data_IF_205064391284
#
_entry.id   IF_205064391284
#
_cell.length_a   1.000
_cell.length_b   1.000
_cell.length_c   1.000
_cell.angle_alpha   90.00
_cell.angle_beta   90.00
_cell.angle_gamma   90.00
#
_symmetry.space_group_name_H-M   'P 1'
#
loop_
_entity.id
_entity.type
_entity.pdbx_description
1 polymer ?
#
# COMPACT_ATOMS: atom_id res chain seq x y z
N UNK A 1 -76.71 -0.75 16.77
CA UNK A 1 -75.17 -1.51 16.36
C UNK A 1 -74.87 -0.13 16.31
N UNK A 2 -73.23 -0.30 16.82
CA UNK A 2 -72.05 0.88 17.06
C UNK A 2 -70.78 0.40 16.28
N UNK A 3 -70.60 0.87 15.58
CA UNK A 3 -69.28 0.64 14.66
C UNK A 3 -68.31 1.11 15.28
N UNK A 4 -67.01 0.92 15.91
CA UNK A 4 -66.11 1.19 16.55
C UNK A 4 -64.99 0.98 14.99
N UNK A 5 -64.25 1.97 14.90
CA UNK A 5 -63.07 2.48 13.96
C UNK A 5 -62.40 2.32 15.13
N UNK A 6 -61.06 1.40 14.26
CA UNK A 6 -59.78 0.82 15.12
C UNK A 6 -58.78 2.46 14.47
N UNK A 7 -58.51 2.98 14.27
CA UNK A 7 -57.34 4.28 13.51
C UNK A 7 -56.24 3.24 13.84
N UNK A 8 -55.27 2.57 13.33
CA UNK A 8 -54.23 2.45 13.00
C UNK A 8 -52.95 3.39 12.71
N UNK A 9 -52.19 3.96 13.74
CA UNK A 9 -51.06 4.30 13.98
C UNK A 9 -49.95 4.15 13.50
N UNK A 10 -49.88 3.87 12.42
CA UNK A 10 -48.42 3.50 12.15
C UNK A 10 -47.35 4.48 12.02
N UNK A 11 -46.77 4.37 13.43
CA UNK A 11 -45.36 5.37 13.67
C UNK A 11 -44.36 4.09 13.06
N UNK A 12 -44.05 5.47 11.60
CA UNK A 12 -42.70 4.99 10.98
C UNK A 12 -41.39 5.81 11.79
N UNK A 13 -40.63 4.82 12.14
CA UNK A 13 -39.39 5.13 12.78
C UNK A 13 -38.49 5.28 11.67
N UNK A 14 -38.01 6.76 11.22
CA UNK A 14 -37.19 6.92 10.83
C UNK A 14 -36.10 6.65 11.01
N UNK A 15 -35.19 5.60 11.11
CA UNK A 15 -33.56 4.75 11.28
C UNK A 15 -32.86 5.97 10.49
N UNK A 16 -32.13 7.35 10.50
CA UNK A 16 -31.55 7.83 10.39
C UNK A 16 -29.96 7.18 10.55
N UNK A 17 -29.46 6.44 9.39
CA UNK A 17 -28.17 5.86 9.51
C UNK A 17 -27.66 6.98 9.50
N UNK A 18 -26.56 7.46 10.46
CA UNK A 18 -25.60 8.68 10.23
C UNK A 18 -24.41 8.14 10.14
N UNK A 19 -24.06 7.91 8.46
CA UNK A 19 -22.82 7.60 8.07
C UNK A 19 -21.51 8.27 8.98
N UNK A 20 -21.37 8.13 9.28
CA UNK A 20 -20.00 8.52 10.55
C UNK A 20 -18.53 8.82 9.24
N UNK A 21 -18.12 9.10 8.64
CA UNK A 21 -17.02 9.00 7.76
C UNK A 21 -15.83 8.66 9.05
N UNK A 22 -15.77 7.60 8.82
CA UNK A 22 -14.50 6.61 9.84
C UNK A 22 -13.68 7.40 9.52
N UNK A 23 -12.73 7.53 10.11
CA UNK A 23 -11.28 8.16 10.10
C UNK A 23 -10.23 6.80 9.98
N UNK A 24 -8.85 7.10 9.08
CA UNK A 24 -8.57 6.23 8.56
C UNK A 24 -7.66 5.94 9.86
N UNK A 25 -7.20 4.44 9.30
CA UNK A 25 -6.33 3.61 10.97
C UNK A 25 -5.14 4.62 11.18
N UNK A 26 -4.85 4.73 12.19
CA UNK A 26 -3.37 4.58 12.15
C UNK A 26 -2.20 3.88 11.80
N UNK A 27 -1.06 4.66 11.19
CA UNK A 27 -0.16 3.74 10.51
C UNK A 27 0.52 2.63 11.59
N UNK A 28 0.63 2.78 12.87
CA UNK A 28 0.92 2.01 13.96
C UNK A 28 -0.11 0.74 14.10
N UNK A 29 -1.09 1.18 13.80
CA UNK A 29 -2.46 0.03 14.31
C UNK A 29 -2.28 -1.04 13.14
N UNK A 30 -2.43 -0.46 11.91
CA UNK A 30 -2.06 -0.90 10.51
C UNK A 30 -0.85 -1.82 10.36
N UNK A 31 0.46 -1.35 11.09
CA UNK A 31 1.39 -2.34 10.74
C UNK A 31 1.80 -3.56 12.09
N UNK A 32 0.98 -3.25 13.29
CA UNK A 32 0.97 -3.99 14.26
C UNK A 32 0.20 -4.97 13.55
N UNK A 33 -1.25 -4.99 13.48
CA UNK A 33 -2.02 -5.79 12.58
C UNK A 33 -1.35 -6.43 11.33
N UNK A 34 -0.60 -5.77 10.61
CA UNK A 34 0.14 -6.76 9.35
C UNK A 34 1.26 -7.25 9.73
N UNK A 35 1.82 -7.07 10.81
CA UNK A 35 3.15 -8.06 11.46
C UNK A 35 1.92 -9.33 11.87
N UNK A 36 1.37 -9.10 12.78
CA UNK A 36 0.68 -10.13 13.39
C UNK A 36 -0.10 -11.02 11.63
N UNK A 37 -0.59 -10.70 11.02
CA UNK A 37 -1.19 -11.62 10.01
C UNK A 37 0.25 -12.48 9.55
N UNK A 38 1.27 -11.59 9.19
CA UNK A 38 2.40 -12.13 8.38
C UNK A 38 3.29 -12.95 9.26
N UNK A 39 3.20 -13.33 10.51
CA UNK A 39 3.57 -13.94 11.21
C UNK A 39 3.18 -15.70 11.32
N UNK A 40 1.55 -15.24 11.40
CA UNK A 40 0.39 -16.06 11.77
C UNK A 40 0.30 -17.00 10.23
N UNK A 41 0.73 -16.15 9.33
CA UNK A 41 0.90 -16.98 7.90
C UNK A 41 2.32 -17.56 7.50
N UNK A 42 3.05 -17.03 8.24
CA UNK A 42 5.06 -17.35 7.72
C UNK A 42 4.80 -16.77 6.31
N UNK A 43 4.38 -15.42 5.88
CA UNK A 43 4.34 -14.36 5.33
C UNK A 43 5.59 -13.61 5.73
N UNK A 44 6.08 -12.74 4.70
CA UNK A 44 6.73 -11.25 4.55
C UNK A 44 5.52 -10.37 4.45
N UNK A 45 5.81 -8.92 4.55
CA UNK A 45 4.96 -7.87 4.48
C UNK A 45 5.45 -7.28 3.32
N UNK A 46 4.36 -6.67 2.37
CA UNK A 46 5.11 -5.22 1.46
C UNK A 46 3.98 -4.69 1.99
N UNK A 47 4.61 -3.53 2.12
CA UNK A 47 4.33 -2.35 2.65
C UNK A 47 4.52 -1.25 1.80
N UNK A 48 3.14 -0.33 1.51
CA UNK A 48 3.21 0.47 0.71
C UNK A 48 2.60 1.58 1.16
N UNK A 49 3.76 3.10 0.81
CA UNK A 49 3.47 4.50 1.12
C UNK A 49 2.76 4.84 -0.42
N UNK A 50 1.27 5.57 0.32
CA UNK A 50 0.87 5.77 -1.26
C UNK A 50 -0.07 7.27 -0.88
N UNK A 51 -0.72 8.01 -1.71
CA UNK A 51 -1.53 9.20 -2.00
C UNK A 51 -2.38 9.13 -2.89
N UNK A 52 -3.24 9.29 -2.52
CA UNK A 52 -4.66 9.49 -3.28
C UNK A 52 -4.44 10.49 -4.53
N UNK A 53 -4.10 11.20 -4.00
CA UNK A 53 -3.91 12.02 -6.16
C UNK A 53 -2.88 11.98 -6.39
N UNK A 54 -1.89 10.77 -6.46
CA UNK A 54 -0.69 10.13 -6.83
C UNK A 54 -1.29 9.22 -8.08
N UNK A 55 -0.36 9.91 -9.45
CA UNK A 55 -0.84 8.93 -10.49
C UNK A 55 0.05 7.33 -10.90
N UNK A 56 1.43 7.66 -10.05
CA UNK A 56 2.31 6.52 -10.34
C UNK A 56 1.61 5.73 -9.39
N UNK A 57 1.05 5.61 -8.07
CA UNK A 57 -0.02 4.92 -7.16
C UNK A 57 -0.86 4.10 -8.10
N UNK A 58 -2.22 4.96 -8.42
CA UNK A 58 -2.71 4.36 -9.45
C UNK A 58 -2.89 2.98 -10.35
N UNK A 59 -1.10 3.73 -11.07
CA UNK A 59 -0.80 2.62 -11.71
C UNK A 59 0.08 1.01 -11.08
N UNK A 60 0.32 1.80 -10.08
CA UNK A 60 0.73 0.42 -9.12
C UNK A 60 -0.51 -0.44 -8.34
N UNK A 61 -1.55 0.29 -8.40
CA UNK A 61 -2.64 -0.42 -7.63
C UNK A 61 -3.45 -1.48 -9.30
N UNK A 62 -3.10 -0.94 -10.33
CA UNK A 62 -3.26 -1.75 -11.33
C UNK A 62 -2.45 -2.83 -11.54
N UNK A 63 -1.59 -3.10 -11.62
CA UNK A 63 -0.56 -4.04 -11.34
C UNK A 63 -0.95 -5.02 -10.03
N UNK A 64 -0.67 -4.14 -9.11
CA UNK A 64 -1.33 -5.45 -8.03
C UNK A 64 -2.40 -5.80 -7.59
N UNK A 65 -3.37 -5.32 -8.74
CA UNK A 65 -4.69 -5.86 -8.59
C UNK A 65 -4.88 -6.65 -10.11
N UNK A 66 -3.82 -7.12 -10.93
CA UNK A 66 -3.82 -7.91 -12.12
C UNK A 66 -3.93 -9.17 -11.42
N UNK A 67 -4.69 -10.28 -11.95
CA UNK A 67 -4.93 -11.55 -11.30
C UNK A 67 -3.67 -12.50 -11.04
N UNK A 68 -3.08 -12.47 -11.94
CA UNK A 68 -1.96 -13.50 -11.76
C UNK A 68 -0.87 -12.43 -11.04
N UNK A 69 -0.38 -11.13 -10.96
CA UNK A 69 0.22 -10.37 -9.96
C UNK A 69 -0.16 -10.65 -8.33
N UNK A 70 -1.30 -10.57 -8.70
CA UNK A 70 -2.13 -10.67 -7.03
C UNK A 70 -1.98 -11.99 -6.64
N UNK A 71 -2.01 -13.35 -7.41
CA UNK A 71 -1.76 -14.37 -6.82
C UNK A 71 -0.44 -14.80 -6.28
N UNK A 72 0.39 -14.31 -7.35
CA UNK A 72 2.37 -14.08 -7.03
C UNK A 72 1.99 -13.63 -5.33
N UNK A 73 1.86 -12.26 -5.33
CA UNK A 73 1.63 -11.33 -4.45
C UNK A 73 0.87 -12.04 -2.77
N UNK A 74 0.18 -12.32 -2.94
CA UNK A 74 -0.85 -13.07 -1.89
C UNK A 74 0.45 -14.48 -1.28
N UNK A 75 1.21 -14.96 -2.21
CA UNK A 75 1.41 -16.62 -2.16
C UNK A 75 2.58 -15.88 -0.96
N UNK A 76 2.99 -14.57 -0.83
CA UNK A 76 4.52 -14.21 -0.62
C UNK A 76 4.61 -13.33 0.22
N UNK A 77 3.37 -12.75 0.29
CA UNK A 77 3.25 -11.18 1.11
C UNK A 77 2.06 -11.17 1.77
N UNK A 78 1.87 -10.18 3.01
CA UNK A 78 0.94 -9.34 3.75
C UNK A 78 1.31 -8.38 2.89
N UNK A 79 0.49 -7.64 2.40
CA UNK A 79 -0.13 -6.36 1.28
C UNK A 79 -0.93 -5.28 2.63
N UNK A 80 0.50 -4.31 2.99
CA UNK A 80 -0.46 -3.37 3.70
C UNK A 80 -0.43 -1.79 3.25
N UNK A 81 -1.00 -0.71 3.16
CA UNK A 81 -1.23 0.68 2.26
C UNK A 81 -1.37 1.38 3.63
N UNK A 82 -0.33 2.11 3.87
CA UNK A 82 -0.68 3.93 4.31
C UNK A 82 -0.60 5.17 3.22
N UNK A 83 -1.25 6.01 3.25
CA UNK A 83 -1.64 7.10 2.95
C UNK A 83 -0.78 7.96 3.67
N UNK A 84 0.05 8.84 2.98
CA UNK A 84 1.07 9.95 3.58
C UNK A 84 1.18 11.09 2.44
N UNK A 85 1.52 12.05 3.06
CA UNK A 85 1.14 13.70 1.63
C UNK A 85 0.24 13.93 1.46
N UNK A 86 -0.97 13.21 1.68
CA UNK A 86 -1.91 13.86 1.55
C UNK A 86 -2.94 15.38 1.80
N UNK A 87 -1.57 15.82 2.24
CA UNK A 87 -2.15 17.12 2.94
C UNK A 87 -1.58 18.17 1.14
N UNK A 88 -0.23 17.22 0.81
CA UNK A 88 -0.27 18.25 -0.72
C UNK A 88 -1.62 17.95 -1.98
N UNK A 89 -2.14 16.72 -1.38
CA UNK A 89 -3.25 16.87 -2.68
C UNK A 89 -4.76 17.61 -1.74
N UNK A 90 -4.72 18.06 -0.81
CA UNK A 90 -5.58 18.81 -0.48
C UNK A 90 -6.89 17.50 0.33
N UNK A 91 -6.35 16.30 0.85
CA UNK A 91 -7.27 15.44 1.28
C UNK A 91 -6.61 15.18 2.56
N UNK A 92 -6.08 16.07 3.37
CA UNK A 92 -6.00 15.39 5.38
C UNK A 92 -6.56 14.66 5.56
N UNK A 93 -8.09 14.56 5.50
CA UNK A 93 -8.95 13.21 6.33
C UNK A 93 -7.96 11.96 5.11
N UNK A 94 -8.04 11.74 4.64
CA UNK A 94 -7.08 10.38 4.23
C UNK A 94 -6.13 10.21 4.50
N UNK A 95 -5.02 10.76 5.36
CA UNK A 95 -4.16 10.38 5.81
C UNK A 95 -4.07 10.01 7.28
N UNK A 96 -3.18 8.39 6.98
CA UNK A 96 -2.82 7.55 7.54
C UNK A 96 -2.31 8.22 8.82
N UNK A 97 -2.92 8.52 9.70
CA UNK A 97 -1.73 9.38 11.05
C UNK A 97 -0.79 8.66 11.87
N UNK A 98 0.48 8.71 11.41
CA UNK A 98 1.56 8.16 12.10
C UNK A 98 2.34 7.65 10.92
N UNK A 99 2.04 7.53 9.55
CA UNK A 99 2.18 7.30 8.14
C UNK A 99 4.02 8.04 7.71
N UNK A 100 3.96 9.36 7.39
CA UNK A 100 4.79 9.84 7.34
C UNK A 100 6.43 9.27 8.03
N UNK A 101 5.92 9.18 9.77
CA UNK A 101 7.09 8.89 10.15
C UNK A 101 7.33 7.30 10.49
N UNK A 102 6.64 6.73 9.93
CA UNK A 102 6.69 5.21 9.47
C UNK A 102 7.65 5.27 8.00
N UNK A 103 7.66 5.94 7.20
CA UNK A 103 7.62 5.75 5.61
C UNK A 103 9.32 6.56 6.02
N UNK A 104 9.67 7.38 6.71
CA UNK A 104 10.80 8.08 7.29
C UNK A 104 11.65 7.02 7.56
N UNK A 105 10.94 5.85 9.15
CA UNK A 105 11.71 5.15 9.63
C UNK A 105 12.13 4.29 8.53
N UNK A 106 11.51 3.84 7.45
CA UNK A 106 12.15 2.81 6.63
C UNK A 106 12.90 3.46 5.35
N UNK A 107 13.28 4.39 4.82
CA UNK A 107 13.75 5.50 4.45
C UNK A 107 13.56 6.09 3.36
N UNK A 108 12.15 6.33 3.28
CA UNK A 108 11.55 7.36 2.85
C UNK A 108 11.67 8.98 3.42
N UNK A 109 12.55 9.24 3.72
CA UNK A 109 12.96 10.72 3.80
C UNK A 109 13.96 10.76 2.63
N UNK A 110 13.66 12.02 2.40
CA UNK A 110 14.44 13.30 1.42
C UNK A 110 15.76 13.99 2.20
N UNK A 111 16.50 14.52 1.42
CA UNK A 111 17.43 15.26 2.36
C UNK A 111 17.12 16.38 3.75
N UNK A 112 16.05 16.59 3.12
CA UNK A 112 15.52 17.92 3.85
C UNK A 112 14.28 17.29 5.10
N UNK A 113 14.53 15.60 5.51
CA UNK A 113 13.47 15.05 6.10
C UNK A 113 11.81 15.13 6.04
N UNK A 114 11.70 15.45 4.49
CA UNK A 114 10.58 15.49 4.11
C UNK A 114 10.19 13.75 3.39
N UNK A 115 8.96 13.66 3.31
CA UNK A 115 9.22 12.38 2.70
C UNK A 115 9.59 12.39 1.26
N UNK A 116 9.89 11.36 0.78
CA UNK A 116 9.82 10.87 -0.24
C UNK A 116 8.88 10.94 -1.48
N UNK A 117 9.19 11.16 -3.06
CA UNK A 117 7.88 10.72 -3.74
C UNK A 117 7.49 9.26 -3.67
N UNK A 118 5.49 9.64 -3.20
CA UNK A 118 4.74 8.18 -3.29
C UNK A 118 5.04 7.97 -4.78
N UNK A 119 4.75 6.47 -4.88
CA UNK A 119 4.92 5.60 -3.75
C UNK A 119 6.47 5.28 -4.03
N UNK A 120 6.29 4.67 -2.30
CA UNK A 120 7.28 4.29 -1.57
C UNK A 120 7.29 2.69 -1.21
N UNK A 121 8.16 1.51 -1.42
CA UNK A 121 7.81 0.17 -1.41
C UNK A 121 8.54 -0.46 -0.86
N UNK A 122 7.91 -0.97 0.49
CA UNK A 122 8.89 -1.59 1.93
C UNK A 122 8.56 -3.20 1.86
N UNK A 123 9.74 -3.68 1.60
CA UNK A 123 9.66 -5.46 1.80
C UNK A 123 10.58 -5.37 3.25
N UNK A 124 9.62 -6.35 3.95
CA UNK A 124 9.69 -6.61 5.48
C UNK A 124 10.16 -8.30 5.69
N UNK A 125 10.65 -8.76 6.78
CA UNK A 125 10.21 -9.81 6.96
C UNK A 125 9.09 -9.64 8.28
N UNK A 126 8.55 -11.00 8.76
CA UNK A 126 7.22 -11.31 9.24
C UNK A 126 7.22 -10.44 10.47
N UNK A 127 8.60 -9.99 11.23
CA UNK A 127 8.77 -9.04 12.29
C UNK A 127 8.29 -7.40 12.14
N UNK A 128 8.83 -7.19 10.93
CA UNK A 128 8.70 -5.60 10.35
C UNK A 128 10.12 -5.08 10.56
N UNK A 129 10.96 -6.16 10.37
CA UNK A 129 12.14 -5.60 9.95
C UNK A 129 12.56 -5.34 8.10
N UNK A 130 13.66 -4.34 7.79
CA UNK A 130 13.67 -4.15 7.01
C UNK A 130 14.60 -5.19 6.20
N UNK A 131 14.16 -5.97 4.97
CA UNK A 131 14.66 -6.14 4.02
C UNK A 131 15.29 -5.85 3.06
N UNK A 132 14.66 -4.37 2.24
CA UNK A 132 14.51 -3.76 1.15
C UNK A 132 13.85 -2.63 0.81
N UNK A 133 13.93 -1.66 0.36
CA UNK A 133 13.07 -0.63 0.14
C UNK A 133 13.20 -0.59 -1.28
N UNK A 134 12.38 1.05 -1.59
CA UNK A 134 12.57 1.14 -3.46
C UNK A 134 13.75 2.82 -3.30
N UNK A 135 14.61 2.37 -2.44
CA UNK A 135 15.45 3.55 -2.58
C UNK A 135 16.57 2.50 -3.52
N UNK A 136 16.79 2.90 -4.91
CA UNK A 136 17.78 2.32 -5.71
C UNK A 136 19.06 2.95 -5.36
N UNK A 137 20.28 2.04 -5.37
CA UNK A 137 21.49 2.35 -4.87
C UNK A 137 21.96 3.55 -6.30
N UNK A 138 22.28 4.88 -5.75
CA UNK A 138 23.21 5.65 -6.83
C UNK A 138 24.07 6.14 -6.33
N UNK A 139 25.29 6.04 -7.46
CA UNK A 139 26.55 7.09 -7.52
C UNK A 139 26.27 8.28 -6.79
N UNK A 140 26.87 8.69 -5.56
CA UNK A 140 26.81 10.12 -5.06
C UNK A 140 25.47 10.24 -4.21
N UNK A 141 24.66 9.52 -4.18
CA UNK A 141 23.34 9.37 -3.40
C UNK A 141 23.40 8.24 -2.10
N UNK A 142 23.83 8.52 -0.94
CA UNK A 142 23.85 7.30 -0.30
C UNK A 142 22.57 6.99 0.17
N UNK A 143 21.51 7.81 0.26
CA UNK A 143 20.09 7.31 0.54
C UNK A 143 19.26 6.50 -0.49
N UNK A 144 19.93 6.45 -1.95
CA UNK A 144 19.48 6.19 -3.24
C UNK A 144 18.36 6.71 -3.91
N UNK A 145 18.11 6.32 -4.99
CA UNK A 145 16.75 7.04 -5.49
C UNK A 145 15.40 6.47 -5.63
N UNK A 146 14.10 6.74 -4.50
CA UNK A 146 13.33 5.79 -4.65
C UNK A 146 12.73 5.98 -6.65
N UNK A 147 12.57 4.22 -6.85
CA UNK A 147 11.92 4.13 -8.00
C UNK A 147 10.63 4.76 -8.05
N UNK A 148 9.62 4.37 -7.02
CA UNK A 148 8.16 4.81 -7.00
C UNK A 148 7.36 3.43 -8.21
N UNK A 149 6.69 4.04 -8.97
CA UNK A 149 6.22 2.66 -9.37
C UNK A 149 6.97 2.12 -10.85
N UNK A 150 7.44 1.20 -11.16
CA UNK A 150 8.15 0.82 -11.56
C UNK A 150 8.14 0.61 -13.18
N UNK A 151 8.30 1.53 -14.14
CA UNK A 151 7.54 1.54 -15.30
C UNK A 151 9.35 1.91 -16.31
N UNK A 152 9.95 2.46 -15.88
CA UNK A 152 11.20 2.28 -16.99
C UNK A 152 12.05 1.53 -16.64
N UNK A 153 13.03 0.70 -17.50
CA UNK A 153 13.74 -0.23 -17.64
C UNK A 153 14.49 -0.63 -16.07
N UNK A 154 14.96 0.66 -15.81
CA UNK A 154 15.83 0.21 -14.79
C UNK A 154 15.43 0.65 -12.93
N UNK A 155 14.10 1.01 -13.31
CA UNK A 155 12.75 0.80 -11.94
C UNK A 155 12.64 -0.45 -12.05
N UNK A 156 12.08 -1.07 -13.27
CA UNK A 156 11.62 -2.81 -13.54
C UNK A 156 13.22 -3.24 -13.10
N UNK A 157 14.70 -2.81 -13.01
CA UNK A 157 15.42 -3.98 -12.93
C UNK A 157 15.49 -3.91 -11.28
N UNK A 158 15.44 -2.56 -10.76
CA UNK A 158 15.71 -2.64 -9.00
C UNK A 158 14.39 -3.64 -8.68
N UNK A 159 13.11 -2.80 -9.32
CA UNK A 159 12.04 -3.65 -8.43
C UNK A 159 12.31 -5.47 -8.68
N UNK A 160 12.73 -6.14 -9.83
CA UNK A 160 13.03 -7.05 -10.21
C UNK A 160 14.05 -7.82 -8.72
N UNK A 161 15.25 -7.03 -8.67
CA UNK A 161 15.59 -7.32 -7.59
C UNK A 161 15.56 -7.26 -6.13
N UNK A 162 14.61 -6.50 -5.89
CA UNK A 162 14.19 -6.25 -4.75
C UNK A 162 13.44 -7.60 -4.00
N UNK A 163 12.63 -7.91 -5.34
CA UNK A 163 11.80 -9.16 -4.98
C UNK A 163 12.74 -10.64 -4.95
N UNK A 164 13.99 -10.51 -6.07
CA UNK A 164 14.60 -11.31 -5.43
C UNK A 164 15.53 -11.67 -4.47
N UNK A 165 15.82 -10.58 -3.61
CA UNK A 165 15.92 -10.19 -2.33
C UNK A 165 15.37 -10.93 -1.45
N UNK A 166 13.71 -10.52 -1.06
CA UNK A 166 13.13 -11.12 -0.40
C UNK A 166 12.32 -12.15 -0.48
N UNK A 167 12.47 -12.68 -1.41
CA UNK A 167 12.14 -13.74 -2.04
C UNK A 167 13.04 -14.97 -2.93
N UNK A 168 14.05 -15.28 -1.98
CA UNK A 168 14.59 -15.85 -3.23
C UNK A 168 14.50 -17.37 -3.44
N UNK A 169 13.29 -17.79 -3.00
CA UNK A 169 12.80 -19.14 -3.44
C UNK A 169 11.54 -18.91 -4.52
N UNK A 170 11.37 -17.69 -5.02
CA UNK A 170 10.28 -17.57 -6.11
C UNK A 170 10.47 -18.04 -7.22
N UNK A 171 9.62 -18.77 -7.79
CA UNK A 171 9.71 -19.44 -9.15
C UNK A 171 10.10 -18.47 -10.25
N UNK A 172 11.04 -19.14 -11.10
CA UNK A 172 11.51 -18.61 -12.49
C UNK A 172 10.48 -18.43 -13.26
N UNK A 173 9.38 -18.74 -12.55
CA UNK A 173 7.51 -18.56 -14.09
C UNK A 173 7.03 -16.96 -13.40
N UNK A 174 7.22 -17.64 -11.72
CA UNK A 174 6.81 -16.30 -11.11
C UNK A 174 7.21 -14.56 -11.16
N UNK A 175 8.57 -14.66 -11.67
CA UNK A 175 9.14 -13.95 -11.62
C UNK A 175 9.29 -13.50 -13.00
N UNK A 176 9.09 -14.63 -13.94
CA UNK A 176 9.25 -14.07 -15.29
C UNK A 176 7.41 -13.03 -15.59
N UNK A 177 6.62 -13.61 -14.90
CA UNK A 177 5.28 -13.04 -14.67
C UNK A 177 4.77 -11.45 -14.34
N UNK A 178 5.69 -11.43 -13.34
CA UNK A 178 6.13 -9.70 -13.01
C UNK A 178 6.72 -9.10 -14.03
N UNK A 179 7.79 -9.51 -13.92
CA UNK A 179 8.80 -8.72 -15.42
C UNK A 179 7.71 -8.59 -16.12
N UNK A 180 7.49 -9.73 -16.75
CA UNK A 180 7.18 -9.08 -18.33
C UNK A 180 5.22 -8.55 -18.20
N UNK A 181 4.72 -8.77 -17.44
CA UNK A 181 3.74 -7.52 -16.73
C UNK A 181 4.27 -6.27 -17.05
N UNK A 182 5.14 -5.84 -16.21
CA UNK A 182 5.69 -4.36 -16.01
C UNK A 182 6.18 -4.23 -17.32
N UNK A 183 7.18 -4.48 -18.02
CA UNK A 183 7.63 -4.32 -19.42
C UNK A 183 6.23 -4.57 -20.59
N UNK A 184 5.32 -4.78 -20.24
CA UNK A 184 4.19 -4.43 -21.19
C UNK A 184 3.62 -3.46 -20.90
N UNK A 185 3.60 -2.50 -19.64
CA UNK A 185 2.66 -1.52 -19.14
C UNK A 185 3.54 -0.55 -20.29
N UNK A 186 2.35 0.34 -20.66
CA UNK A 186 2.82 1.74 -21.03
C UNK A 186 3.97 2.26 -20.03
N UNK A 187 5.09 2.91 -20.88
CA UNK A 187 6.16 3.78 -19.86
C UNK A 187 4.86 5.06 -19.63
N UNK A 188 5.19 5.41 -18.84
CA UNK A 188 4.64 6.62 -18.01
C UNK A 188 4.44 8.30 -18.92
#
# INVERSE_FOLDING_TARGET
MRKVRVSLLLLGTFLSCALFAQKPPTADRVFKDTKAQAEQQHKLIFLVFSASWCGPCHQLDVFLDAPEIRAIVKKYFVLARLNVAEKAGKHPELESPGGEELDVKFGGADEKGGVTGVPFLVFLDAKGELIVNSNRPVQGHPEGDNIGYPAEPYEIDWFMAMLKKAVPEMTPDESRTIESWLRRAPAK
#
